data_IF_168559096292
#
_entry.id   IF_168559096292
#
_cell.length_a   1.000
_cell.length_b   1.000
_cell.length_c   1.000
_cell.angle_alpha   90.00
_cell.angle_beta   90.00
_cell.angle_gamma   90.00
#
_symmetry.space_group_name_H-M   'P 1'
#
loop_
_entity.id
_entity.type
_entity.pdbx_description
1 polymer ?
#
# COMPACT_ATOMS: atom_id res chain seq x y z
N UNK A 1 61.95 -14.79 25.98
CA UNK A 1 61.79 -14.51 25.06
C UNK A 1 59.53 -14.68 24.96
N UNK A 2 58.49 -14.25 24.81
CA UNK A 2 58.67 -12.36 23.82
C UNK A 2 57.34 -11.93 23.91
N UNK A 3 57.38 -11.43 23.78
CA UNK A 3 56.74 -9.71 24.37
C UNK A 3 54.83 -9.70 23.48
N UNK A 4 54.00 -10.07 24.21
CA UNK A 4 52.99 -9.26 23.26
C UNK A 4 52.78 -8.05 22.88
N UNK A 5 53.43 -7.89 21.63
CA UNK A 5 53.15 -6.44 21.33
C UNK A 5 51.65 -6.60 20.31
N UNK A 6 51.01 -5.37 20.76
CA UNK A 6 50.33 -4.95 19.07
C UNK A 6 49.29 -4.98 18.69
N UNK A 7 48.09 -3.67 19.19
CA UNK A 7 47.20 -3.70 18.53
C UNK A 7 47.62 -3.29 16.98
N UNK A 8 46.74 -4.21 16.09
CA UNK A 8 46.35 -3.98 14.46
C UNK A 8 45.44 -3.65 14.21
N UNK A 9 45.15 -2.51 14.03
CA UNK A 9 43.99 -1.89 13.81
C UNK A 9 43.90 -1.46 12.43
N UNK A 10 43.48 -2.86 11.22
CA UNK A 10 43.73 -2.53 10.32
C UNK A 10 42.81 -1.65 9.19
N UNK A 11 42.65 -0.64 8.39
CA UNK A 11 41.54 0.15 7.84
C UNK A 11 40.14 -0.15 7.12
N UNK A 12 40.29 -1.30 7.05
CA UNK A 12 39.35 -1.77 6.65
C UNK A 12 37.99 -2.40 6.90
N UNK A 13 38.43 -2.40 8.66
CA UNK A 13 37.42 -2.98 9.09
C UNK A 13 36.67 -2.23 9.98
N UNK A 14 36.30 -0.85 9.86
CA UNK A 14 35.77 0.44 10.46
C UNK A 14 35.15 0.80 9.18
N UNK A 15 35.58 0.81 7.66
CA UNK A 15 34.42 1.13 6.68
C UNK A 15 33.33 0.62 6.45
N UNK A 16 33.67 -0.91 6.50
CA UNK A 16 32.02 -1.74 6.26
C UNK A 16 31.22 -1.71 7.61
N UNK A 17 31.35 -1.93 8.50
CA UNK A 17 30.54 -1.54 9.87
C UNK A 17 29.81 0.09 9.62
N UNK A 18 30.71 1.26 9.38
CA UNK A 18 30.17 2.24 9.04
C UNK A 18 29.13 2.69 7.70
N UNK A 19 29.36 1.57 6.53
CA UNK A 19 28.41 2.05 5.75
C UNK A 19 27.10 0.97 5.53
N UNK A 20 27.47 -0.39 6.57
CA UNK A 20 25.92 -1.04 7.06
C UNK A 20 24.99 0.05 7.86
N UNK A 21 25.67 0.43 8.94
CA UNK A 21 24.72 1.96 9.58
C UNK A 21 23.94 2.62 8.97
N UNK A 22 25.17 3.22 7.92
CA UNK A 22 24.41 3.69 7.06
C UNK A 22 23.33 3.25 5.41
N UNK A 23 23.06 1.99 5.40
CA UNK A 23 22.24 1.08 4.51
C UNK A 23 21.14 0.96 5.27
N UNK A 24 21.51 0.98 6.73
CA UNK A 24 20.60 0.35 7.87
C UNK A 24 19.47 1.78 8.33
N UNK A 25 20.07 2.85 8.22
CA UNK A 25 19.25 4.25 8.36
C UNK A 25 18.57 4.53 7.11
N UNK A 26 18.72 4.14 5.53
CA UNK A 26 18.53 4.71 4.82
C UNK A 26 16.98 3.81 4.60
N UNK A 27 16.87 2.09 5.14
CA UNK A 27 15.56 1.72 4.79
C UNK A 27 14.54 1.71 5.82
N UNK A 28 15.29 2.81 6.96
CA UNK A 28 14.53 2.64 8.63
C UNK A 28 13.38 4.53 8.12
N UNK A 29 13.62 4.85 6.92
CA UNK A 29 12.19 5.67 6.53
C UNK A 29 11.71 5.17 5.50
N UNK A 30 11.67 4.19 5.46
CA UNK A 30 10.22 3.80 4.37
C UNK A 30 8.76 4.83 4.49
N UNK A 31 8.68 5.82 3.81
CA UNK A 31 7.48 6.72 4.32
C UNK A 31 6.47 5.88 4.14
N UNK A 32 5.78 6.63 5.00
CA UNK A 32 4.23 6.12 5.61
C UNK A 32 3.58 6.14 4.10
N UNK A 33 3.27 5.43 3.64
CA UNK A 33 2.52 5.62 2.02
C UNK A 33 1.52 5.97 1.76
N UNK A 34 0.64 6.68 0.83
CA UNK A 34 -0.55 7.01 0.87
C UNK A 34 -1.82 5.92 1.87
N UNK A 35 -2.13 6.16 3.00
CA UNK A 35 -3.25 5.10 3.62
C UNK A 35 -4.50 5.90 2.80
N UNK A 36 -5.52 5.21 2.50
CA UNK A 36 -6.87 5.11 2.12
C UNK A 36 -7.33 4.96 3.94
N UNK A 37 -8.29 5.74 4.08
CA UNK A 37 -9.25 5.65 4.86
C UNK A 37 -10.30 4.49 4.76
N UNK A 38 -10.21 3.17 6.33
CA UNK A 38 -10.97 2.08 5.77
C UNK A 38 -11.79 2.43 7.12
N UNK A 39 -11.60 3.28 8.04
CA UNK A 39 -12.98 3.61 9.02
C UNK A 39 -13.72 5.36 9.01
N UNK A 40 -13.96 5.73 7.95
CA UNK A 40 -14.22 7.12 7.76
C UNK A 40 -15.66 7.88 8.51
N UNK A 41 -16.13 6.65 9.53
CA UNK A 41 -17.40 7.07 10.51
C UNK A 41 -16.41 7.31 12.16
N UNK A 42 -17.24 7.16 13.20
CA UNK A 42 -16.25 8.02 14.57
C UNK A 42 -16.12 6.62 15.18
N UNK A 43 -14.89 6.54 15.99
CA UNK A 43 -15.01 5.37 17.24
C UNK A 43 -13.87 4.32 16.25
N UNK A 44 -13.10 4.59 15.34
CA UNK A 44 -12.32 3.83 14.63
C UNK A 44 -11.51 3.13 16.40
N UNK A 45 -11.14 1.85 16.08
CA UNK A 45 -10.77 0.78 16.94
C UNK A 45 -9.46 0.09 16.30
N UNK A 46 -8.46 -0.91 17.19
CA UNK A 46 -7.98 -1.63 16.84
C UNK A 46 -8.95 -2.97 16.23
N UNK A 47 -9.62 -3.07 17.02
CA UNK A 47 -11.19 -4.37 17.14
C UNK A 47 -11.34 -4.24 15.62
N UNK A 48 -12.16 -3.18 15.82
CA UNK A 48 -12.96 -2.67 14.59
C UNK A 48 -12.47 -2.35 13.00
N UNK A 49 -11.32 -2.24 13.24
CA UNK A 49 -10.14 -1.89 11.84
C UNK A 49 -10.00 -3.66 11.80
N UNK A 50 -9.65 -4.40 12.41
CA UNK A 50 -9.30 -5.78 11.90
C UNK A 50 -10.80 -6.54 11.32
N UNK A 51 -11.46 -6.16 12.04
CA UNK A 51 -13.13 -6.57 12.11
C UNK A 51 -13.45 -6.35 10.11
N UNK A 52 -13.29 -5.48 9.70
CA UNK A 52 -13.41 -4.71 8.75
C UNK A 52 -12.01 -5.34 7.59
N UNK A 53 -11.03 -6.48 7.63
CA UNK A 53 -10.28 -7.03 7.35
C UNK A 53 -9.09 -5.62 6.77
N UNK A 54 -8.73 -4.89 7.49
CA UNK A 54 -8.32 -3.69 7.49
C UNK A 54 -6.93 -3.57 8.26
N UNK A 55 -5.69 -2.59 8.17
CA UNK A 55 -4.77 -2.89 8.99
C UNK A 55 -4.62 -1.39 9.42
N UNK A 56 -4.41 -1.60 11.02
CA UNK A 56 -4.05 -0.50 12.36
C UNK A 56 -3.04 -0.18 12.28
N UNK A 57 -2.96 0.97 12.40
CA UNK A 57 -1.18 1.56 12.72
C UNK A 57 -1.11 3.16 13.21
N UNK A 58 -1.40 2.92 14.56
CA UNK A 58 -0.89 4.44 15.08
C UNK A 58 -0.32 5.59 14.37
N UNK A 59 -0.50 6.59 14.34
CA UNK A 59 0.15 8.12 13.84
C UNK A 59 0.23 9.26 14.33
N UNK A 60 1.28 9.71 14.69
CA UNK A 60 0.69 11.37 15.57
C UNK A 60 0.26 12.90 14.44
N UNK A 61 0.38 11.70 12.66
CA UNK A 61 -0.09 12.59 11.87
C UNK A 61 -1.41 13.00 12.14
N UNK A 62 -2.10 14.16 12.13
CA UNK A 62 -3.36 14.00 12.26
C UNK A 62 -4.67 14.12 10.83
N UNK A 63 -3.97 13.97 9.74
CA UNK A 63 -4.56 13.59 8.57
C UNK A 63 -4.35 12.23 8.06
N UNK A 64 -3.37 11.18 8.62
CA UNK A 64 -3.05 9.87 8.42
C UNK A 64 -3.79 9.27 9.03
N UNK A 65 -5.33 8.45 8.42
CA UNK A 65 -5.98 7.17 9.17
C UNK A 65 -5.25 6.58 9.82
N UNK A 66 -5.29 5.75 11.09
CA UNK A 66 -5.14 4.63 12.08
C UNK A 66 -5.58 4.03 11.53
N UNK A 67 -6.59 3.61 10.69
CA UNK A 67 -7.25 2.18 10.33
C UNK A 67 -7.79 3.04 8.75
N UNK A 68 -6.72 1.90 8.09
CA UNK A 68 -6.54 2.11 6.34
C UNK A 68 -6.54 0.97 5.55
N UNK A 69 -6.80 0.74 4.03
CA UNK A 69 -7.23 -0.10 3.27
C UNK A 69 -5.77 -0.88 3.20
N UNK A 70 -6.30 -1.84 2.92
CA UNK A 70 -4.70 -2.82 2.56
C UNK A 70 -4.50 -2.65 1.13
N UNK A 71 -3.47 -2.52 0.24
CA UNK A 71 -2.98 -2.23 -0.97
C UNK A 71 -3.63 -3.61 -2.01
N UNK A 72 -3.99 -4.54 -1.29
CA UNK A 72 -4.49 -6.08 -2.15
C UNK A 72 -5.90 -5.71 -2.46
N UNK A 73 -6.31 -4.89 -1.80
CA UNK A 73 -7.74 -4.60 -2.97
C UNK A 73 -8.25 -4.15 -3.64
N UNK A 74 -9.52 -4.08 -4.15
CA UNK A 74 -9.71 -3.85 -5.64
C UNK A 74 -10.42 -4.86 -6.73
N UNK A 75 -10.31 -4.43 -7.94
CA UNK A 75 -10.20 -5.09 -8.98
C UNK A 75 -9.10 -4.91 -9.98
N UNK A 76 -8.99 -6.23 -10.86
CA UNK A 76 -7.99 -7.07 -11.33
C UNK A 76 -8.78 -6.60 -12.88
N UNK A 77 -7.62 -6.57 -14.19
CA UNK A 77 -8.25 -6.57 -15.40
C UNK A 77 -8.87 -7.81 -16.26
N UNK A 78 -9.61 -8.56 -16.68
CA UNK A 78 -9.36 -9.50 -17.19
C UNK A 78 -9.72 -9.45 -18.81
N UNK A 79 -10.38 -8.67 -19.87
CA UNK A 79 -10.14 -8.72 -20.70
C UNK A 79 -10.11 -6.85 -21.04
N UNK A 80 -9.93 -6.75 -22.23
CA UNK A 80 -10.02 -5.31 -23.05
C UNK A 80 -10.58 -5.63 -24.37
N UNK A 81 -11.67 -4.88 -24.40
CA UNK A 81 -12.36 -4.76 -25.87
C UNK A 81 -12.58 -3.25 -26.42
N UNK A 82 -11.69 -2.79 -27.68
CA UNK A 82 -11.74 -1.44 -27.51
C UNK A 82 -11.39 -0.39 -26.59
N UNK A 83 -12.42 0.46 -26.55
CA UNK A 83 -12.19 1.56 -24.97
C UNK A 83 -12.98 0.71 -23.78
N UNK A 84 -13.25 -0.54 -23.91
CA UNK A 84 -13.88 -1.02 -22.42
C UNK A 84 -12.94 -2.18 -22.28
N UNK A 85 -12.72 -2.06 -20.26
CA UNK A 85 -12.13 -3.13 -20.03
C UNK A 85 -13.10 -3.44 -19.01
N UNK A 86 -13.26 -4.99 -19.34
CA UNK A 86 -13.85 -5.93 -17.94
C UNK A 86 -12.67 -6.14 -16.86
N UNK A 87 -13.18 -5.69 -15.95
CA UNK A 87 -12.68 -5.85 -14.61
C UNK A 87 -12.93 -7.09 -13.23
N UNK A 88 -12.48 -7.93 -12.82
CA UNK A 88 -13.25 -8.45 -11.97
C UNK A 88 -12.64 -8.49 -10.74
N UNK A 89 -13.66 -8.55 -9.04
CA UNK A 89 -13.23 -8.52 -8.19
C UNK A 89 -11.71 -9.28 -7.67
N UNK A 90 -10.65 -8.72 -7.28
CA UNK A 90 -10.22 -9.73 -6.27
C UNK A 90 -10.53 -10.58 -5.14
N UNK A 91 -10.08 -11.77 -5.26
CA UNK A 91 -10.79 -12.82 -3.95
C UNK A 91 -10.77 -12.14 -2.54
N UNK A 92 -9.30 -11.81 -2.60
CA UNK A 92 -9.56 -10.89 -1.05
C UNK A 92 -9.87 -9.75 -0.86
N UNK A 93 -10.56 -9.07 -1.72
CA UNK A 93 -10.96 -7.85 -1.56
C UNK A 93 -12.01 -8.04 -1.15
N UNK A 94 -12.72 -7.52 -0.28
CA UNK A 94 -14.38 -7.34 0.50
C UNK A 94 -14.38 -5.79 1.10
N UNK A 95 -15.72 -5.12 0.46
CA UNK A 95 -16.08 -3.61 1.09
C UNK A 95 -16.50 -4.73 2.37
N UNK A 96 -16.33 -3.94 3.56
CA UNK A 96 -16.81 -3.12 4.64
C UNK A 96 -18.28 -2.64 4.38
N UNK A 97 -18.56 -2.27 3.53
CA UNK A 97 -20.02 -1.18 3.76
C UNK A 97 -20.90 -1.96 2.81
N UNK A 98 -21.04 -2.89 1.90
CA UNK A 98 -21.92 -3.05 0.99
C UNK A 98 -21.96 -4.56 0.25
N UNK A 99 -22.59 -5.09 -0.04
CA UNK A 99 -21.79 -6.45 -0.93
C UNK A 99 -21.43 -5.57 -2.22
N UNK A 100 -20.23 -6.73 -2.41
CA UNK A 100 -19.47 -6.34 -3.38
C UNK A 100 -20.15 -6.63 -4.80
N UNK A 101 -19.64 -6.14 -6.04
CA UNK A 101 -20.02 -6.38 -7.30
C UNK A 101 -19.36 -7.62 -7.98
N UNK A 102 -19.31 -8.74 -8.53
CA UNK A 102 -18.03 -9.33 -8.67
C UNK A 102 -16.91 -9.27 -10.33
N UNK A 103 -18.43 -8.30 -11.03
CA UNK A 103 -17.41 -8.07 -12.19
C UNK A 103 -18.30 -6.27 -13.26
N UNK A 104 -17.36 -5.74 -13.12
CA UNK A 104 -17.61 -4.06 -13.68
C UNK A 104 -17.12 -3.80 -14.79
N UNK A 105 -17.45 -3.10 -15.96
CA UNK A 105 -16.91 -2.45 -17.01
C UNK A 105 -16.32 -1.24 -16.64
N UNK A 106 -14.78 -0.91 -16.90
CA UNK A 106 -14.38 0.19 -16.92
C UNK A 106 -14.59 1.04 -18.20
N UNK A 107 -15.01 1.99 -19.32
CA UNK A 107 -15.02 2.52 -19.83
C UNK A 107 -14.51 3.54 -20.28
N UNK A 108 -13.70 4.27 -21.06
CA UNK A 108 -12.99 5.42 -21.40
C UNK A 108 -12.95 6.32 -22.73
N UNK A 109 -13.79 7.29 -22.56
CA UNK A 109 -13.76 7.84 -24.24
C UNK A 109 -13.21 9.43 -24.31
N UNK A 110 -12.49 9.39 -24.73
CA UNK A 110 -12.14 11.41 -25.10
C UNK A 110 -12.72 11.90 -26.20
N UNK A 111 -13.24 13.39 -25.36
CA UNK A 111 -14.05 14.57 -26.40
C UNK A 111 -12.90 15.92 -25.87
N UNK A 112 -12.74 15.56 -27.24
CA UNK A 112 -10.93 16.54 -27.40
C UNK A 112 -9.74 16.82 -26.51
N UNK A 113 -9.73 17.28 -25.91
CA UNK A 113 -8.81 17.03 -24.60
C UNK A 113 -9.62 16.61 -23.42
N UNK A 114 -10.42 16.09 -23.44
CA UNK A 114 -11.51 15.75 -22.24
C UNK A 114 -11.75 14.44 -22.05
N UNK A 115 -10.71 13.73 -21.26
CA UNK A 115 -11.09 11.77 -20.72
C UNK A 115 -12.18 11.87 -19.89
N UNK A 116 -13.48 11.22 -20.36
CA UNK A 116 -14.25 10.40 -19.63
C UNK A 116 -14.07 9.10 -19.65
N UNK A 117 -14.39 8.83 -18.01
CA UNK A 117 -14.33 7.41 -17.67
C UNK A 117 -15.27 7.35 -16.79
N UNK A 118 -16.01 5.76 -17.56
CA UNK A 118 -17.16 5.44 -16.78
C UNK A 118 -16.69 3.95 -16.10
N UNK A 119 -17.12 3.66 -15.43
CA UNK A 119 -17.34 2.30 -14.26
C UNK A 119 -18.92 2.21 -14.30
N UNK A 120 -19.49 0.67 -14.74
CA UNK A 120 -20.34 0.18 -14.55
C UNK A 120 -20.74 -1.05 -14.27
N UNK A 121 -22.22 -1.43 -14.05
CA UNK A 121 -22.24 -3.15 -14.02
C UNK A 121 -22.39 -3.42 -15.37
N UNK A 122 -21.94 -5.00 -15.87
CA UNK A 122 -22.33 -5.50 -16.86
C UNK A 122 -24.10 -5.16 -17.08
N UNK A 123 -24.35 -5.00 -18.30
CA UNK A 123 -26.10 -4.99 -18.36
C UNK A 123 -26.63 -3.57 -18.81
N UNK A 124 -26.17 -2.55 -17.61
CA UNK A 124 -26.44 -1.24 -16.95
C UNK A 124 -27.45 -1.25 -15.90
#
# INVERSE_FOLDING_TARGET
MGAATGSDLTPFSVIRKQFMRWLFLCCLRLADGVRFDCYPEQGASPERCNERGCTWQATDEKTVPWCFMKNELGYKNVSTEGQVTMLKKKEHSKSPWSRDIEEIHFSSDSYGKTLNVKISRPGG
#
